data_IF_270617518408
#
_entry.id   IF_270617518408
#
_cell.length_a   1.000
_cell.length_b   1.000
_cell.length_c   1.000
_cell.angle_alpha   90.00
_cell.angle_beta   90.00
_cell.angle_gamma   90.00
#
_symmetry.space_group_name_H-M   'P 1'
#
loop_
_entity.id
_entity.type
_entity.pdbx_description
1 polymer ?
#
# COMPACT_ATOMS: atom_id res chain seq x y z
N UNK A 1 6.01 -15.36 -2.74
CA UNK A 1 5.08 -14.32 -2.81
C UNK A 1 5.33 -13.22 -1.82
N UNK A 2 6.07 -12.48 -1.84
CA UNK A 2 6.05 -11.28 -0.93
C UNK A 2 5.36 -10.05 -0.66
N UNK A 3 4.21 -9.76 0.63
CA UNK A 3 3.36 -9.38 0.63
C UNK A 3 3.84 -7.75 1.95
N UNK A 4 3.84 -6.97 1.07
CA UNK A 4 4.13 -5.81 2.10
C UNK A 4 3.37 -4.67 2.69
N UNK A 5 2.69 -4.88 4.16
CA UNK A 5 1.53 -4.24 4.89
C UNK A 5 2.18 -2.69 5.02
N UNK A 6 1.09 -1.77 4.88
CA UNK A 6 1.60 -0.23 4.72
C UNK A 6 0.86 0.28 6.04
N UNK A 7 0.00 -0.17 6.18
CA UNK A 7 -1.10 0.18 7.26
C UNK A 7 -1.29 1.91 7.20
N UNK A 8 -2.41 1.83 6.29
CA UNK A 8 -2.74 3.27 5.58
C UNK A 8 -3.56 4.16 6.55
N UNK A 9 -3.95 2.97 7.92
CA UNK A 9 -5.13 3.98 8.53
C UNK A 9 -4.00 5.09 9.55
N UNK A 10 -2.56 4.78 9.40
CA UNK A 10 -1.27 5.34 9.83
C UNK A 10 -0.53 6.75 9.17
N UNK A 11 -0.55 6.57 8.16
CA UNK A 11 0.19 6.98 6.75
C UNK A 11 -0.80 8.54 6.36
N UNK A 12 -0.09 9.74 5.99
CA UNK A 12 -0.51 10.45 4.86
C UNK A 12 -0.47 9.95 3.43
N UNK A 13 -1.45 10.51 2.66
CA UNK A 13 -0.91 10.10 1.06
C UNK A 13 0.08 10.43 0.89
N UNK A 14 0.94 11.40 0.87
CA UNK A 14 2.17 10.87 0.20
C UNK A 14 2.81 10.16 0.74
N UNK A 15 3.23 9.69 2.26
CA UNK A 15 3.73 8.86 2.40
C UNK A 15 2.61 7.35 2.07
N UNK A 16 1.56 7.07 1.93
CA UNK A 16 1.15 5.74 1.51
C UNK A 16 2.18 5.84 -0.02
N UNK A 17 1.47 6.64 -0.81
CA UNK A 17 2.26 6.94 -2.42
C UNK A 17 3.88 6.07 -2.29
N UNK A 18 4.90 6.82 -1.23
CA UNK A 18 6.17 6.54 -1.09
C UNK A 18 6.49 4.98 -0.89
N UNK A 19 5.46 4.63 0.56
CA UNK A 19 5.88 3.05 0.89
C UNK A 19 5.53 2.58 -0.17
N UNK A 20 4.75 2.29 -1.07
CA UNK A 20 4.12 1.72 -2.01
C UNK A 20 4.87 1.83 -2.90
N UNK A 21 6.18 2.66 -3.68
CA UNK A 21 6.77 2.37 -4.57
C UNK A 21 8.31 2.41 -3.88
N UNK A 22 8.54 2.30 -2.59
CA UNK A 22 9.22 1.35 -1.83
C UNK A 22 9.26 0.10 -1.43
N UNK A 23 8.04 -0.49 -1.57
CA UNK A 23 7.87 -1.92 -1.39
C UNK A 23 7.76 -2.39 -3.04
N UNK A 24 7.44 -1.76 -4.30
CA UNK A 24 7.71 -2.09 -5.30
C UNK A 24 9.27 -2.51 -5.45
N UNK A 25 10.16 -1.45 -5.35
CA UNK A 25 11.64 -0.98 -5.79
C UNK A 25 11.83 -2.54 -5.19
N UNK A 26 11.53 -2.58 -3.35
CA UNK A 26 12.35 -4.10 -2.97
C UNK A 26 11.70 -5.66 -3.48
N UNK A 27 11.18 -5.03 -4.66
CA UNK A 27 10.20 -6.79 -5.54
C UNK A 27 9.42 -7.26 -4.25
N UNK A 28 8.78 -6.60 -3.91
CA UNK A 28 7.30 -7.25 -3.04
C UNK A 28 6.25 -7.57 -4.34
N UNK A 29 5.67 -8.30 -4.03
CA UNK A 29 5.03 -8.98 -5.16
C UNK A 29 3.22 -7.83 -5.21
N UNK A 30 2.81 -7.86 -3.57
CA UNK A 30 2.03 -7.51 -3.36
C UNK A 30 1.82 -6.20 -2.20
N UNK A 31 1.76 -5.34 -2.30
CA UNK A 31 1.27 -4.05 -1.71
C UNK A 31 0.04 -4.15 -0.90
N UNK A 32 -0.03 -3.93 0.41
CA UNK A 32 -1.41 -4.54 1.10
C UNK A 32 -1.61 -3.22 1.80
N UNK A 33 -2.87 -2.91 2.05
CA UNK A 33 -3.16 -1.79 2.68
C UNK A 33 -3.23 -1.35 4.51
N UNK A 34 -4.09 -2.55 5.22
CA UNK A 34 -3.62 -2.60 6.68
C UNK A 34 -3.88 -4.17 6.99
N UNK A 35 -3.19 -4.72 8.69
CA UNK A 35 -3.17 -5.45 9.10
C UNK A 35 -4.41 -6.09 9.53
N UNK A 36 -5.21 -4.85 10.10
CA UNK A 36 -6.94 -5.56 10.62
C UNK A 36 -6.92 -5.04 12.27
N UNK A 37 -5.44 -4.35 12.59
CA UNK A 37 -5.26 -4.10 14.01
C UNK A 37 -5.54 -2.76 14.19
N UNK A 38 -5.65 -1.87 13.47
CA UNK A 38 -5.12 -0.35 13.16
C UNK A 38 -7.08 0.11 13.64
N UNK A 39 -7.17 1.48 14.11
CA UNK A 39 -8.58 1.90 14.14
C UNK A 39 -9.39 2.15 13.26
N UNK A 40 -8.55 1.93 11.63
CA UNK A 40 -9.02 2.11 10.07
C UNK A 40 -8.63 1.05 9.32
N UNK A 41 -9.56 0.57 8.10
CA UNK A 41 -9.47 -0.87 7.35
C UNK A 41 -9.06 0.00 5.85
N UNK A 42 -9.12 -1.04 5.32
CA UNK A 42 -8.99 -0.38 3.68
C UNK A 42 -9.98 0.31 3.04
N UNK A 43 -9.56 1.57 2.55
CA UNK A 43 -10.86 2.21 1.72
C UNK A 43 -10.96 2.26 0.63
N UNK A 44 -11.45 2.51 -0.67
CA UNK A 44 -11.26 1.82 -2.12
C UNK A 44 -10.32 3.26 -2.50
N UNK A 45 -10.19 4.72 -1.96
CA UNK A 45 -9.59 5.46 -1.86
C UNK A 45 -8.10 5.17 -1.66
N UNK A 46 -7.98 4.60 -0.74
CA UNK A 46 -6.07 3.93 -0.99
C UNK A 46 -6.03 3.20 -1.52
N UNK A 47 -7.25 2.28 -2.00
CA UNK A 47 -6.38 0.94 -3.08
C UNK A 47 -5.82 1.74 -4.42
N UNK A 48 -7.01 2.87 -4.44
CA UNK A 48 -7.09 3.38 -5.54
C UNK A 48 -5.88 4.31 -5.57
N UNK A 49 -5.25 5.09 -4.84
CA UNK A 49 -4.08 5.49 -4.68
C UNK A 49 -2.74 4.95 -4.75
N UNK A 50 -2.71 3.62 -3.85
CA UNK A 50 -1.66 2.15 -4.11
C UNK A 50 -1.67 2.17 -5.60
N UNK A 51 -2.58 1.85 -6.16
CA UNK A 51 -2.42 0.82 -7.35
C UNK A 51 -2.25 2.15 -8.54
N UNK A 52 -2.50 3.96 -8.19
CA UNK A 52 -2.09 4.82 -9.00
C UNK A 52 -0.24 4.97 -9.28
N UNK A 53 -0.18 4.14 -7.47
CA UNK A 53 1.68 4.57 -7.04
C UNK A 53 2.43 3.40 -7.66
N UNK A 54 1.83 2.42 -8.03
CA UNK A 54 2.73 0.93 -8.36
C UNK A 54 2.13 0.34 -10.01
N UNK A 55 1.22 0.97 -10.38
CA UNK A 55 1.06 0.49 -11.98
C UNK A 55 0.56 -0.77 -12.09
N UNK A 56 0.20 -1.36 -12.90
CA UNK A 56 -0.47 -2.36 -13.81
C UNK A 56 0.95 -3.90 -13.58
N UNK A 57 1.73 -3.57 -13.00
CA UNK A 57 3.00 -4.97 -12.91
C UNK A 57 2.35 -5.28 -11.61
N UNK A 58 2.77 -4.75 -10.87
CA UNK A 58 2.43 -5.25 -9.11
C UNK A 58 1.08 -5.25 -8.29
N UNK A 59 0.74 -6.29 -8.03
CA UNK A 59 -1.14 -6.63 -7.43
C UNK A 59 -1.07 -7.61 -7.53
#
# INVERSE_FOLDING_TARGET
>A
SCKVIIETALLTDEEKVVASRLAQRAKAHFVKTSTGYAPGGATVYDVALMREAVGPDMG
#
